data_IF_316852978766
#
_entry.id   IF_316852978766
#
_cell.length_a   1.000
_cell.length_b   1.000
_cell.length_c   1.000
_cell.angle_alpha   90.00
_cell.angle_beta   90.00
_cell.angle_gamma   90.00
#
_symmetry.space_group_name_H-M   'P 1'
#
loop_
_entity.id
_entity.type
_entity.pdbx_description
1 polymer ?
#
# COMPACT_ATOMS: atom_id res chain seq x y z
N UNK A 1 8.09 21.42 3.52
CA UNK A 1 7.41 20.02 3.29
C UNK A 1 6.34 19.88 3.65
N UNK A 2 5.25 19.52 3.51
CA UNK A 2 4.28 18.93 3.83
C UNK A 2 4.04 17.66 3.82
N UNK A 3 3.57 16.67 4.69
CA UNK A 3 3.34 15.43 5.10
C UNK A 3 1.98 15.11 5.64
N UNK A 4 1.34 14.49 4.51
CA UNK A 4 0.33 13.83 5.01
C UNK A 4 0.49 12.10 5.08
N UNK A 5 0.19 11.64 6.77
CA UNK A 5 0.08 10.29 6.96
C UNK A 5 -1.33 9.93 7.04
N UNK A 6 -1.09 8.49 6.29
CA UNK A 6 -3.03 8.30 5.99
C UNK A 6 -2.50 6.79 6.92
N UNK A 7 -3.14 6.77 8.41
CA UNK A 7 -3.41 4.84 9.19
C UNK A 7 -4.59 4.43 8.52
N UNK A 8 -4.92 2.92 9.17
CA UNK A 8 -6.04 2.95 8.84
C UNK A 8 -6.92 3.59 10.28
N UNK A 9 -6.39 3.41 11.59
CA UNK A 9 -7.58 3.82 12.28
C UNK A 9 -6.48 4.56 13.50
N UNK A 10 -6.88 6.05 13.35
CA UNK A 10 -6.48 6.86 14.67
C UNK A 10 -6.29 6.21 15.94
N UNK A 11 -5.55 6.68 17.31
CA UNK A 11 -5.55 6.60 18.16
C UNK A 11 -6.56 7.58 19.17
N UNK A 12 -5.99 9.30 18.69
CA UNK A 12 -6.33 10.36 18.90
C UNK A 12 -4.97 10.74 20.02
N UNK A 13 -4.26 10.18 19.87
CA UNK A 13 -2.60 9.95 20.97
C UNK A 13 -1.59 10.92 19.88
N UNK A 14 -1.92 10.72 18.40
CA UNK A 14 -0.94 10.97 17.52
C UNK A 14 -0.38 12.31 17.28
N UNK A 15 1.52 12.47 17.87
CA UNK A 15 1.23 13.77 17.45
C UNK A 15 1.08 14.19 15.74
N UNK A 16 0.82 15.63 15.51
CA UNK A 16 0.14 16.29 14.21
C UNK A 16 0.76 17.76 14.32
N UNK A 17 2.23 18.16 15.29
CA UNK A 17 3.17 19.19 14.82
C UNK A 17 3.57 19.59 13.66
N UNK A 18 3.90 17.86 13.17
CA UNK A 18 4.69 18.47 11.57
C UNK A 18 3.86 17.48 11.02
N UNK A 19 2.95 16.97 10.50
CA UNK A 19 2.13 15.93 9.73
C UNK A 19 0.52 16.39 9.63
N UNK A 20 0.04 16.19 9.11
CA UNK A 20 -1.38 15.78 9.01
C UNK A 20 -1.71 14.36 8.76
N UNK A 21 -2.71 13.98 9.95
CA UNK A 21 -2.96 12.80 10.13
C UNK A 21 -4.42 12.61 9.41
N UNK A 22 -4.83 11.50 8.37
CA UNK A 22 -5.97 10.68 7.73
C UNK A 22 -6.16 9.49 8.41
N UNK A 23 -7.18 9.02 8.76
CA UNK A 23 -7.64 7.95 9.08
C UNK A 23 -8.31 7.30 8.40
N UNK A 24 -8.21 5.95 7.81
CA UNK A 24 -8.59 5.65 6.20
C UNK A 24 -9.95 5.01 6.89
N UNK A 25 -10.03 4.62 8.11
CA UNK A 25 -11.79 4.76 9.08
C UNK A 25 -12.58 5.71 9.29
N UNK A 26 -12.11 6.97 8.64
CA UNK A 26 -12.88 8.48 8.50
C UNK A 26 -13.23 9.09 6.99
N UNK A 27 -12.84 8.27 6.49
CA UNK A 27 -12.98 8.06 4.54
C UNK A 27 -14.16 7.59 3.76
N UNK A 28 -15.09 8.20 3.69
CA UNK A 28 -16.22 7.68 2.77
C UNK A 28 -15.34 7.07 1.37
N UNK A 29 -16.07 5.96 1.36
CA UNK A 29 -16.06 5.68 -0.07
C UNK A 29 -17.25 5.49 -1.10
N UNK A 30 -17.08 6.68 -1.68
CA UNK A 30 -18.10 7.11 -2.47
C UNK A 30 -17.97 6.01 -4.00
N UNK A 31 -18.81 5.20 -4.58
CA UNK A 31 -18.56 3.92 -5.17
C UNK A 31 -18.66 4.32 -6.61
N UNK A 32 -19.15 5.89 -6.75
CA UNK A 32 -19.36 6.77 -7.87
C UNK A 32 -17.83 7.21 -8.36
N UNK A 33 -16.61 7.32 -7.50
CA UNK A 33 -15.33 7.83 -7.67
C UNK A 33 -14.40 6.61 -8.34
N UNK A 34 -14.61 5.47 -7.66
CA UNK A 34 -14.19 3.54 -7.61
C UNK A 34 -14.50 3.13 -8.89
N UNK A 35 -14.90 4.29 -9.91
CA UNK A 35 -15.34 3.22 -11.47
C UNK A 35 -14.16 2.61 -11.93
N UNK A 36 -14.29 1.29 -12.61
CA UNK A 36 -13.46 0.83 -12.70
C UNK A 36 -13.06 0.82 -14.23
N UNK A 37 -13.58 1.69 -14.92
CA UNK A 37 -13.20 2.15 -16.36
C UNK A 37 -12.37 3.56 -16.22
N UNK A 38 -12.50 4.50 -14.81
CA UNK A 38 -11.17 5.11 -14.97
C UNK A 38 -10.14 4.50 -14.70
N UNK A 39 -9.57 3.41 -13.58
CA UNK A 39 -8.67 2.72 -13.42
C UNK A 39 -8.04 1.86 -14.70
N UNK A 40 -8.63 2.09 -15.64
CA UNK A 40 -8.74 1.11 -17.50
C UNK A 40 -7.97 2.36 -18.16
N UNK A 41 -8.38 3.53 -17.90
CA UNK A 41 -7.97 4.59 -18.92
C UNK A 41 -6.73 5.09 -19.01
N UNK A 42 -6.10 5.16 -17.46
CA UNK A 42 -4.91 5.27 -17.30
C UNK A 42 -3.68 4.35 -17.34
N UNK A 43 -4.18 2.93 -17.37
CA UNK A 43 -3.28 1.98 -17.62
C UNK A 43 -3.07 1.15 -18.55
N UNK A 44 -2.56 1.92 -19.93
CA UNK A 44 -2.10 1.29 -21.17
C UNK A 44 -1.54 -0.24 -21.41
N UNK A 45 -1.65 -0.90 -19.95
CA UNK A 45 -1.21 -2.24 -20.26
C UNK A 45 -2.68 -3.02 -19.01
N UNK A 46 -3.96 -3.01 -19.43
CA UNK A 46 -4.68 -3.58 -19.01
C UNK A 46 -4.51 -5.02 -18.85
N UNK A 47 -3.93 -6.08 -19.59
CA UNK A 47 -3.34 -6.83 -19.55
C UNK A 47 -2.47 -7.14 -18.44
N UNK A 48 -1.86 -6.29 -17.60
CA UNK A 48 -0.87 -6.58 -17.35
C UNK A 48 -1.12 -6.37 -15.50
N UNK A 49 -2.23 -5.31 -15.50
CA UNK A 49 -3.33 -4.94 -13.82
C UNK A 49 -4.21 -5.91 -14.18
N UNK A 50 -4.90 -6.58 -15.29
CA UNK A 50 -5.45 -8.21 -15.41
C UNK A 50 -4.26 -9.30 -14.60
N UNK A 51 -3.59 -9.24 -14.82
CA UNK A 51 -2.67 -10.29 -15.07
C UNK A 51 -1.60 -10.71 -13.72
N UNK A 52 -1.43 -9.26 -12.47
CA UNK A 52 -1.59 -9.56 -11.74
C UNK A 52 -2.73 -9.71 -10.47
N UNK A 53 -3.49 -9.62 -10.99
CA UNK A 53 -5.12 -9.85 -10.64
C UNK A 53 -5.41 -10.83 -10.63
N UNK A 54 -5.53 -12.10 -11.68
CA UNK A 54 -6.09 -13.06 -11.86
C UNK A 54 -6.48 -14.29 -11.18
N UNK A 55 -5.97 -14.08 -9.96
CA UNK A 55 -6.57 -14.95 -8.78
C UNK A 55 -7.87 -14.15 -7.69
N UNK A 56 -8.10 -12.90 -7.52
CA UNK A 56 -8.78 -11.55 -6.89
C UNK A 56 -9.08 -10.70 -7.06
N UNK A 57 -10.79 -11.00 -8.23
CA UNK A 57 -11.58 -9.93 -8.64
C UNK A 57 -11.97 -9.14 -7.37
N UNK A 58 -11.51 -7.60 -7.55
CA UNK A 58 -12.13 -6.92 -6.79
C UNK A 58 -13.56 -6.49 -6.72
N UNK A 59 -14.61 -7.32 -6.01
CA UNK A 59 -15.73 -7.54 -6.02
C UNK A 59 -15.73 -6.07 -4.83
N UNK A 60 -15.85 -4.74 -4.98
CA UNK A 60 -16.24 -3.98 -3.89
C UNK A 60 -17.12 -3.70 -3.63
N UNK A 61 -18.00 -4.63 -4.04
CA UNK A 61 -19.57 -4.71 -3.66
C UNK A 61 -19.22 -5.82 -2.11
N UNK A 62 -18.19 -6.13 -1.58
CA UNK A 62 -17.71 -6.90 -0.59
C UNK A 62 -17.27 -6.15 0.38
N UNK A 63 -16.72 -5.10 0.31
CA UNK A 63 -15.89 -4.06 1.21
C UNK A 63 -17.70 -3.94 2.02
N UNK A 64 -17.23 -4.27 3.29
CA UNK A 64 -18.25 -4.25 4.04
C UNK A 64 -17.76 -2.21 4.88
N UNK A 65 -18.82 -1.68 4.36
CA UNK A 65 -19.09 -0.04 5.08
C UNK A 65 -20.11 -0.12 5.77
N UNK A 66 -19.83 1.12 6.66
CA UNK A 66 -20.81 1.36 7.36
C UNK A 66 -21.52 2.39 7.10
N UNK A 67 -22.90 2.51 7.68
CA UNK A 67 -24.03 3.53 7.68
C UNK A 67 -23.71 5.13 7.09
N UNK A 68 -22.45 5.78 7.36
CA UNK A 68 -21.55 6.90 6.44
C UNK A 68 -20.89 6.60 5.67
N UNK A 69 -20.63 5.24 4.87
CA UNK A 69 -20.55 4.75 3.86
C UNK A 69 -18.63 4.48 4.25
N UNK A 70 -18.20 4.78 5.26
CA UNK A 70 -16.40 4.24 5.64
C UNK A 70 -16.66 2.57 6.18
N UNK A 71 -15.50 2.54 5.92
CA UNK A 71 -14.33 1.47 6.30
C UNK A 71 -14.22 1.23 7.06
N UNK A 72 -14.91 -0.57 8.39
CA UNK A 72 -14.38 -0.76 9.50
C UNK A 72 -12.41 -1.04 9.70
N UNK A 73 -12.03 -0.81 10.57
CA UNK A 73 -10.71 -1.00 10.62
C UNK A 73 -10.26 -1.82 12.39
N UNK A 74 -9.77 -3.06 12.48
CA UNK A 74 -9.93 -3.09 13.82
C UNK A 74 -8.37 -2.29 14.69
N UNK A 75 -7.02 -1.61 13.78
CA UNK A 75 -6.32 -1.56 14.15
C UNK A 75 -5.41 -1.77 15.03
N UNK A 76 -5.56 -3.22 14.67
CA UNK A 76 -4.35 -4.32 15.37
C UNK A 76 -4.29 -5.13 14.00
N UNK A 77 -3.52 -6.37 14.76
CA UNK A 77 -3.16 -7.30 13.62
C UNK A 77 -4.67 -8.25 13.72
N UNK A 78 -5.11 -7.92 12.87
CA UNK A 78 -6.67 -9.14 13.44
C UNK A 78 -6.45 -10.43 12.43
N UNK A 79 -7.29 -11.66 12.58
CA UNK A 79 -7.02 -12.66 11.74
C UNK A 79 -7.22 -12.76 10.39
N UNK A 80 -8.40 -11.66 9.96
CA UNK A 80 -8.32 -11.46 8.65
C UNK A 80 -7.76 -9.75 8.00
N UNK A 81 -6.42 -9.89 8.25
CA UNK A 81 -5.03 -8.95 8.34
C UNK A 81 -5.31 -8.65 7.04
N UNK A 82 -5.17 -10.11 5.96
CA UNK A 82 -5.10 -9.55 4.54
C UNK A 82 -6.40 -8.36 3.82
N UNK A 83 -7.78 -8.51 4.18
CA UNK A 83 -9.18 -8.23 3.83
C UNK A 83 -8.93 -6.64 4.27
N UNK A 84 -8.13 -6.36 5.68
CA UNK A 84 -8.21 -5.12 6.03
C UNK A 84 -7.13 -4.44 5.06
N UNK A 85 -5.91 -4.74 4.81
CA UNK A 85 -4.28 -4.23 3.38
C UNK A 85 -5.43 -4.38 2.11
N UNK A 86 -6.85 -5.16 1.80
CA UNK A 86 -7.48 -4.97 0.48
C UNK A 86 -8.25 -3.71 0.95
N UNK A 87 -9.01 -3.95 1.74
CA UNK A 87 -9.97 -2.43 2.19
C UNK A 87 -8.86 -1.17 2.68
N UNK A 88 -7.78 -0.66 2.76
CA UNK A 88 -6.82 0.25 3.14
C UNK A 88 -6.44 0.41 1.94
N UNK A 89 -6.42 -0.25 0.65
CA UNK A 89 -6.30 -0.06 -0.64
C UNK A 89 -7.27 0.77 -1.26
N UNK A 90 -8.41 0.21 -1.23
CA UNK A 90 -9.63 1.06 -1.32
C UNK A 90 -10.23 2.39 -1.12
N UNK A 91 -9.95 2.07 0.16
CA UNK A 91 -10.11 3.91 0.81
C UNK A 91 -8.44 4.66 0.16
N UNK A 92 -7.39 4.42 0.07
CA UNK A 92 -6.47 5.21 -0.53
C UNK A 92 -6.60 5.10 -2.04
N UNK A 93 -7.31 4.43 -2.76
CA UNK A 93 -7.45 4.91 -3.75
C UNK A 93 -8.49 6.30 -3.90
N UNK A 94 -9.52 6.57 -3.02
CA UNK A 94 -10.43 7.39 -2.65
C UNK A 94 -9.40 8.94 -2.53
N UNK A 95 -8.26 8.78 -1.65
CA UNK A 95 -7.37 9.31 -1.41
C UNK A 95 -6.82 10.12 -2.54
N UNK A 96 -6.14 9.40 -3.26
CA UNK A 96 -5.34 9.51 -4.51
C UNK A 96 -5.93 10.15 -5.80
N UNK A 97 -7.51 10.10 -5.77
CA UNK A 97 -8.01 11.09 -6.38
C UNK A 97 -8.60 12.39 -5.96
N UNK A 98 -8.34 12.43 -4.53
CA UNK A 98 -9.02 13.91 -4.03
C UNK A 98 -7.83 14.73 -3.30
N UNK A 99 -6.32 14.08 -3.18
CA UNK A 99 -5.47 14.26 -2.63
C UNK A 99 -4.00 15.59 -3.66
N UNK A 100 -3.79 16.44 -3.59
CA UNK A 100 -2.49 16.98 -4.53
C UNK A 100 -1.14 16.43 -3.83
N UNK A 101 -0.25 15.64 -3.82
CA UNK A 101 0.89 15.16 -3.46
C UNK A 101 1.67 14.85 -4.25
N UNK A 102 3.01 15.24 -4.21
CA UNK A 102 4.28 15.17 -5.24
C UNK A 102 4.53 14.02 -5.40
N UNK A 103 4.66 12.50 -4.26
CA UNK A 103 5.64 11.30 -3.97
C UNK A 103 4.63 10.28 -2.82
N UNK A 104 4.52 9.31 -3.22
CA UNK A 104 3.70 8.23 -2.32
C UNK A 104 5.28 8.24 -1.56
N UNK A 105 5.05 7.63 -0.35
CA UNK A 105 5.53 6.58 0.78
C UNK A 105 5.02 5.61 1.89
N UNK A 106 5.39 4.40 1.14
CA UNK A 106 4.73 3.64 1.79
C UNK A 106 5.69 2.31 2.41
N UNK A 107 5.03 2.08 3.97
CA UNK A 107 5.82 1.49 5.07
C UNK A 107 5.57 0.32 5.23
N UNK A 108 6.71 -0.86 4.28
CA UNK A 108 6.80 -2.36 4.70
C UNK A 108 5.38 -2.53 4.04
N UNK A 109 5.43 -4.24 3.81
CA UNK A 109 4.52 -4.96 3.30
C UNK A 109 2.53 -4.27 3.04
N UNK A 110 2.31 -4.30 4.36
CA UNK A 110 0.81 -3.91 4.77
C UNK A 110 0.51 -2.78 3.94
N UNK A 111 1.75 -2.06 3.59
CA UNK A 111 0.92 -0.71 2.66
C UNK A 111 1.31 -1.16 1.25
N UNK A 112 1.98 -1.81 0.58
CA UNK A 112 2.52 -1.79 -0.59
C UNK A 112 1.37 -1.47 -1.42
N UNK A 113 0.16 -2.36 -1.35
CA UNK A 113 -1.11 -2.39 -2.40
C UNK A 113 -1.92 -1.30 -2.19
N UNK A 114 -1.87 -0.31 -1.80
CA UNK A 114 -2.47 0.87 -1.12
C UNK A 114 -1.48 1.89 -1.98
N UNK A 115 0.13 1.43 -1.89
CA UNK A 115 0.76 2.78 -2.94
C UNK A 115 0.79 2.20 -3.93
N UNK A 116 0.88 1.04 -4.45
CA UNK A 116 1.01 0.91 -5.70
C UNK A 116 -0.38 1.24 -6.55
N UNK A 117 -1.51 1.25 -5.70
CA UNK A 117 -2.97 1.72 -6.58
C UNK A 117 -2.74 3.36 -6.13
N UNK A 118 -2.35 4.07 -5.51
CA UNK A 118 -2.11 5.38 -5.38
C UNK A 118 -1.46 5.84 -6.53
N UNK A 119 -0.31 4.88 -6.66
CA UNK A 119 1.01 5.19 -8.26
C UNK A 119 -0.42 4.90 -9.08
N UNK A 120 -0.57 3.46 -9.92
CA UNK A 120 -1.10 3.70 -10.65
C UNK A 120 -2.56 4.75 -11.12
N UNK A 121 -3.42 5.45 -9.71
CA UNK A 121 -4.65 6.28 -9.87
C UNK A 121 -3.60 7.99 -10.00
N UNK A 122 -2.54 8.60 -9.66
CA UNK A 122 -2.52 9.44 -9.28
C UNK A 122 -0.84 9.93 -10.94
N UNK A 123 -0.25 8.91 -11.01
CA UNK A 123 1.09 9.12 -11.80
C UNK A 123 2.41 9.41 -10.82
N UNK A 124 1.96 9.41 -9.87
CA UNK A 124 3.50 10.07 -8.92
C UNK A 124 4.24 8.76 -8.69
N UNK A 125 5.47 9.21 -8.24
CA UNK A 125 6.51 8.41 -7.79
C UNK A 125 6.36 7.26 -6.55
N UNK A 126 6.62 6.11 -6.30
CA UNK A 126 6.13 5.16 -5.07
C UNK A 126 7.33 4.93 -4.64
N UNK A 127 7.74 5.89 -3.82
CA UNK A 127 8.76 5.12 -2.36
C UNK A 127 7.99 3.72 -1.59
N UNK A 128 9.03 3.06 -1.43
CA UNK A 128 8.97 1.64 -0.36
C UNK A 128 9.51 1.70 0.88
N UNK A 129 9.22 1.68 2.11
CA UNK A 129 10.57 1.91 3.11
C UNK A 129 10.24 0.76 3.78
N UNK A 130 11.40 -0.30 3.78
CA UNK A 130 11.20 -1.76 4.17
C UNK A 130 12.17 -1.84 5.41
N UNK A 131 11.37 -2.49 6.49
CA UNK A 131 12.40 -2.17 7.81
C UNK A 131 12.64 -3.64 7.96
N UNK A 132 11.77 -4.96 7.39
CA UNK A 132 12.39 -5.94 7.16
C UNK A 132 11.74 -6.92 6.34
N UNK A 133 12.08 -8.09 5.52
CA UNK A 133 11.45 -8.72 4.75
C UNK A 133 10.67 -10.17 5.62
N UNK A 134 9.74 -10.34 5.15
CA UNK A 134 8.70 -11.72 5.60
C UNK A 134 10.17 -12.82 5.68
N UNK A 135 10.82 -12.85 5.20
CA UNK A 135 12.15 -13.65 4.58
C UNK A 135 13.17 -13.67 6.02
N UNK A 136 13.36 -12.19 6.35
CA UNK A 136 14.00 -12.18 8.07
C UNK A 136 13.38 -12.51 8.77
N UNK A 137 11.96 -12.34 9.04
CA UNK A 137 11.10 -12.17 10.21
C UNK A 137 11.23 -13.98 10.38
N UNK A 138 11.07 -14.67 8.86
CA UNK A 138 10.53 -16.06 8.82
C UNK A 138 11.53 -17.17 9.39
N UNK A 139 12.84 -16.30 8.97
CA UNK A 139 14.20 -16.84 8.84
C UNK A 139 14.30 -18.11 7.97
N UNK A 140 13.75 -17.61 6.43
CA UNK A 140 13.40 -18.18 5.52
C UNK A 140 12.38 -18.83 5.17
N UNK A 141 11.20 -19.30 5.91
CA UNK A 141 10.16 -19.88 5.75
C UNK A 141 8.93 -18.93 5.60
N UNK A 142 9.01 -18.07 4.55
CA UNK A 142 8.41 -17.12 4.14
C UNK A 142 6.92 -17.64 4.16
N UNK A 143 6.00 -17.00 4.42
CA UNK A 143 4.63 -16.76 4.01
C UNK A 143 4.30 -16.28 2.29
N UNK A 144 3.43 -17.43 1.41
CA UNK A 144 4.04 -16.48 0.04
C UNK A 144 2.91 -15.84 -0.67
N UNK A 145 2.50 -14.85 0.48
CA UNK A 145 1.17 -14.31 0.10
C UNK A 145 1.59 -12.94 0.65
N UNK A 146 2.30 -12.89 1.66
CA UNK A 146 3.45 -11.44 2.21
C UNK A 146 4.27 -11.85 1.23
N UNK A 147 5.22 -13.26 0.55
CA UNK A 147 6.09 -12.37 -0.31
C UNK A 147 5.76 -12.29 -1.54
N UNK A 148 4.52 -12.84 -2.32
CA UNK A 148 3.85 -11.92 -3.24
C UNK A 148 3.63 -10.36 -3.23
N UNK A 149 3.59 -10.11 -1.87
CA UNK A 149 3.32 -8.58 -1.60
C UNK A 149 4.25 -7.75 -1.67
N UNK A 150 5.36 -8.57 -1.01
CA UNK A 150 6.43 -7.65 -0.91
C UNK A 150 7.06 -7.63 -2.07
N UNK A 151 7.39 -8.62 -2.96
CA UNK A 151 8.02 -8.93 -4.33
C UNK A 151 6.91 -7.70 -5.18
N UNK A 152 5.86 -7.65 -5.44
CA UNK A 152 4.94 -6.62 -6.01
C UNK A 152 5.41 -5.23 -6.05
N UNK A 153 5.64 -5.26 -4.35
CA UNK A 153 6.01 -3.22 -3.87
C UNK A 153 7.20 -3.21 -4.05
N UNK A 154 8.22 -3.91 -4.13
CA UNK A 154 9.35 -3.92 -4.45
C UNK A 154 9.63 -3.69 -6.42
N UNK A 155 8.98 -4.54 -7.13
CA UNK A 155 8.98 -4.67 -8.70
C UNK A 155 7.72 -3.17 -9.28
N UNK A 156 7.17 -2.44 -7.95
CA UNK A 156 6.50 -1.31 -8.46
C UNK A 156 7.42 0.03 -8.12
N UNK A 157 7.71 -0.12 -7.18
CA UNK A 157 8.24 1.19 -6.76
C UNK A 157 9.53 1.56 -7.65
N UNK A 158 9.44 3.08 -7.46
CA UNK A 158 10.51 3.63 -8.26
C UNK A 158 12.00 4.33 -7.42
N UNK A 159 11.37 4.22 -5.80
CA UNK A 159 13.02 3.67 -4.97
C UNK A 159 12.32 2.74 -4.02
N UNK A 160 13.68 2.24 -3.41
CA UNK A 160 13.49 1.58 -2.11
C UNK A 160 14.23 2.16 -1.25
N UNK A 161 14.05 2.44 0.08
CA UNK A 161 14.75 2.57 1.27
C UNK A 161 14.79 1.60 2.21
N UNK A 162 15.73 1.34 2.82
CA UNK A 162 16.10 0.09 3.57
C UNK A 162 16.27 0.70 4.94
N UNK A 163 16.03 0.42 5.78
CA UNK A 163 16.58 1.04 7.50
C UNK A 163 17.54 0.24 8.03
N UNK A 164 18.37 -0.73 6.83
CA UNK A 164 20.08 -0.94 7.36
C UNK A 164 20.93 -2.03 6.62
N UNK A 165 22.23 -1.55 6.01
CA UNK A 165 22.79 -2.32 5.35
C UNK A 165 22.58 -3.76 5.28
N UNK A 166 22.31 -4.08 6.89
CA UNK A 166 21.63 -5.52 6.66
C UNK A 166 20.72 -6.20 6.10
N UNK A 167 19.60 -5.00 6.32
CA UNK A 167 18.14 -5.62 5.66
C UNK A 167 18.70 -4.89 3.69
N UNK A 168 19.34 -4.36 3.23
CA UNK A 168 19.97 -3.93 1.77
C UNK A 168 20.16 -5.83 1.47
N UNK A 169 21.41 -6.13 2.14
CA UNK A 169 22.26 -7.08 1.87
C UNK A 169 21.12 -8.44 1.87
N UNK A 170 20.01 -8.44 2.78
CA UNK A 170 18.88 -9.44 2.59
C UNK A 170 18.40 -9.55 1.17
N UNK A 171 17.95 -8.76 0.51
CA UNK A 171 17.36 -8.59 -0.87
C UNK A 171 18.80 -9.09 -1.74
N UNK A 172 19.66 -9.70 -1.54
CA UNK A 172 21.02 -9.93 -2.51
C UNK A 172 20.63 -11.39 -2.44
N UNK A 173 20.19 -12.04 -1.31
CA UNK A 173 19.87 -13.37 -1.05
C UNK A 173 19.01 -14.00 -1.70
N UNK A 174 18.16 -13.04 -1.83
CA UNK A 174 16.32 -13.35 -2.61
C UNK A 174 16.49 -13.12 -3.97
N UNK A 175 16.41 -13.95 -4.74
CA UNK A 175 16.05 -13.50 -6.39
C UNK A 175 15.21 -11.88 -7.02
N UNK A 176 15.13 -10.88 -6.07
CA UNK A 176 15.16 -9.90 -6.18
C UNK A 176 16.06 -8.78 -6.55
N UNK A 177 16.37 -8.86 -8.28
CA UNK A 177 17.09 -7.65 -8.82
C UNK A 177 16.59 -6.32 -8.42
N UNK A 178 17.39 -5.94 -7.56
CA UNK A 178 16.46 -4.82 -7.11
C UNK A 178 17.61 -3.57 -7.55
N UNK A 179 17.20 -3.06 -8.44
CA UNK A 179 17.90 -1.99 -9.41
C UNK A 179 18.80 -0.47 -8.66
N UNK A 180 17.53 -0.13 -7.23
CA UNK A 180 17.62 1.32 -7.08
C UNK A 180 17.20 0.79 -5.48
N UNK A 181 17.94 0.82 -4.80
CA UNK A 181 18.14 0.67 -3.30
C UNK A 181 19.21 1.49 -2.76
N UNK A 182 19.10 2.52 -1.84
CA UNK A 182 19.36 3.25 -1.19
C UNK A 182 19.15 2.66 0.37
N UNK A 183 20.48 2.71 1.25
CA UNK A 183 20.35 2.28 2.72
C UNK A 183 20.03 3.50 3.64
N UNK A 184 19.32 3.64 4.41
CA UNK A 184 19.54 4.77 5.63
C UNK A 184 20.40 4.19 6.63
N UNK A 185 21.86 5.16 6.63
CA UNK A 185 22.47 5.08 7.60
C UNK A 185 22.74 5.76 8.70
#
# INVERSE_FOLDING_TARGET
>A
MQITFVIPKPHGDEDTSFLRIIGANSVPIVWRDISYEYAMERTSNADEYFRFRSGIRYDFTRIGVNDIGCVEFSGIYPSNLFEEIYNYEAVTSVLAHSLEFDIIHSHDWLTYPAGIFAKNISGRPLVIHVHATDYDRSRGRVNPEVYRIEKQGMDSADHIITVSNLTRKSFRTTELEIRRISAYI
#
